data_IF_350602161612
#
_entry.id   IF_350602161612
#
_cell.length_a   1.000
_cell.length_b   1.000
_cell.length_c   1.000
_cell.angle_alpha   90.00
_cell.angle_beta   90.00
_cell.angle_gamma   90.00
#
_symmetry.space_group_name_H-M   'P 1'
#
loop_
_entity.id
_entity.type
_entity.pdbx_description
1 polymer ?
#
# COMPACT_ATOMS: atom_id res chain seq x y z
N UNK A 1 -12.21 6.55 5.09
CA UNK A 1 -11.21 5.79 4.47
C UNK A 1 -11.18 4.52 5.19
N UNK A 2 -10.91 3.26 4.31
CA UNK A 2 -11.38 1.43 4.24
C UNK A 2 -9.50 1.31 4.38
N UNK A 3 -9.18 0.18 5.23
CA UNK A 3 -8.08 -0.41 4.99
C UNK A 3 -8.44 -1.77 4.85
N UNK A 4 -7.32 -2.44 4.10
CA UNK A 4 -7.61 -3.61 2.95
C UNK A 4 -7.41 -5.14 3.78
N UNK A 5 -7.81 -6.04 3.67
CA UNK A 5 -6.84 -7.45 4.31
C UNK A 5 -7.00 -7.79 2.96
N UNK A 6 -5.61 -8.78 2.86
CA UNK A 6 -5.62 -9.92 1.99
C UNK A 6 -4.99 -11.14 2.44
N UNK A 7 -5.64 -12.56 2.31
CA UNK A 7 -4.83 -13.74 2.47
C UNK A 7 -3.52 -14.34 2.66
N UNK A 8 -3.19 -14.07 1.33
CA UNK A 8 -1.73 -14.71 0.89
C UNK A 8 -0.93 -12.68 0.82
N UNK A 9 0.61 -12.86 0.60
CA UNK A 9 1.04 -12.01 0.07
C UNK A 9 2.68 -12.59 -0.09
N UNK A 10 3.08 -12.22 -0.78
CA UNK A 10 4.70 -12.76 -1.49
C UNK A 10 5.11 -11.45 -1.73
N UNK A 11 6.29 -10.78 -0.59
CA UNK A 11 6.84 -9.60 -0.39
C UNK A 11 8.09 -9.48 -1.47
N UNK A 12 8.33 -10.51 -2.20
CA UNK A 12 9.01 -10.58 -2.97
C UNK A 12 8.88 -10.45 -4.33
N UNK A 13 7.15 -10.15 -4.61
CA UNK A 13 6.85 -9.99 -6.06
C UNK A 13 6.08 -9.18 -5.41
N UNK A 14 6.01 -8.41 -4.80
CA UNK A 14 5.22 -6.76 -4.57
C UNK A 14 6.07 -5.86 -5.52
N UNK A 15 5.05 -5.68 -6.58
CA UNK A 15 5.66 -4.62 -7.61
C UNK A 15 4.50 -3.79 -7.77
N UNK A 16 3.77 -2.53 -6.67
CA UNK A 16 3.10 -1.43 -6.64
C UNK A 16 3.25 -0.76 -7.94
N UNK A 17 2.47 -0.54 -8.77
CA UNK A 17 2.45 0.40 -9.74
C UNK A 17 1.31 1.58 -9.24
N UNK A 18 1.75 3.04 -9.62
CA UNK A 18 1.18 3.95 -9.61
C UNK A 18 0.23 4.21 -10.94
N UNK A 19 -0.43 5.54 -10.85
CA UNK A 19 -1.31 6.11 -11.24
C UNK A 19 -0.73 7.91 -11.76
N UNK A 20 -1.68 7.98 -12.82
CA UNK A 20 -1.47 9.32 -13.28
C UNK A 20 -2.40 9.95 -13.63
N UNK A 21 -3.76 9.62 -13.21
CA UNK A 21 -4.77 10.19 -13.60
C UNK A 21 -5.28 11.79 -12.96
N UNK A 22 -6.61 12.29 -12.45
CA UNK A 22 -6.82 13.08 -11.52
C UNK A 22 -6.13 12.89 -10.05
N UNK A 23 -6.12 12.22 -10.09
CA UNK A 23 -4.88 11.70 -8.74
C UNK A 23 -3.68 11.09 -9.12
N UNK A 24 -2.83 12.08 -8.87
CA UNK A 24 -1.17 10.68 -9.26
C UNK A 24 -0.81 10.39 -7.54
N UNK A 25 -0.34 8.69 -8.03
CA UNK A 25 0.33 8.32 -7.07
C UNK A 25 1.15 7.61 -7.57
N UNK A 26 2.43 7.95 -6.35
CA UNK A 26 3.63 7.32 -7.32
C UNK A 26 4.27 6.59 -5.97
N UNK A 27 4.75 5.46 -6.17
CA UNK A 27 5.26 4.42 -5.13
C UNK A 27 6.58 4.86 -5.13
N UNK A 28 6.98 5.08 -3.84
CA UNK A 28 9.01 5.64 -4.01
C UNK A 28 9.78 4.77 -3.78
N UNK A 29 9.34 3.80 -2.43
CA UNK A 29 10.37 2.98 -1.95
C UNK A 29 9.51 1.62 -1.18
N UNK A 30 10.09 0.41 -1.60
CA UNK A 30 9.53 -0.79 -0.56
C UNK A 30 10.28 -1.46 0.11
N UNK A 31 10.09 -1.44 1.65
CA UNK A 31 11.01 -2.22 2.48
C UNK A 31 10.27 -3.39 3.16
N UNK A 32 11.10 -5.08 3.22
CA UNK A 32 9.84 -5.69 4.21
C UNK A 32 10.90 -5.90 5.27
N UNK A 33 10.37 -6.28 6.70
CA UNK A 33 11.19 -6.74 7.99
C UNK A 33 10.61 -7.99 8.11
N UNK A 34 11.50 -9.18 7.75
CA UNK A 34 11.52 -10.55 7.81
C UNK A 34 11.02 -11.16 9.23
N UNK A 35 11.53 -10.32 10.19
CA UNK A 35 11.47 -10.51 11.51
C UNK A 35 9.98 -10.10 11.90
N UNK A 36 9.84 -9.18 11.81
CA UNK A 36 8.09 -8.55 11.73
C UNK A 36 7.02 -8.38 11.01
N UNK A 37 7.67 -9.82 10.31
CA UNK A 37 6.59 -9.99 9.10
C UNK A 37 5.67 -8.72 8.51
N UNK A 38 6.26 -7.74 8.05
CA UNK A 38 5.74 -6.15 8.01
C UNK A 38 6.35 -5.52 6.73
N UNK A 39 6.19 -5.77 5.54
CA UNK A 39 6.20 -4.67 4.43
C UNK A 39 5.51 -3.18 4.74
N UNK A 40 6.46 -2.22 4.27
CA UNK A 40 5.97 -0.84 3.84
C UNK A 40 6.23 0.08 2.55
N UNK A 41 5.16 0.23 2.24
CA UNK A 41 5.44 1.05 0.63
C UNK A 41 5.36 2.60 0.83
N UNK A 42 6.31 2.87 0.58
CA UNK A 42 6.05 4.53 0.61
C UNK A 42 5.81 5.41 -0.68
N UNK A 43 4.70 6.01 -0.47
CA UNK A 43 3.71 6.47 -1.79
C UNK A 43 3.97 7.65 -1.63
N UNK A 44 3.98 8.95 -2.60
CA UNK A 44 3.40 10.41 -2.80
C UNK A 44 2.16 10.45 -3.42
N UNK A 45 1.69 10.71 -2.84
CA UNK A 45 0.15 11.21 -3.54
C UNK A 45 -0.04 12.74 -3.93
N UNK A 46 -0.61 12.62 -4.98
CA UNK A 46 -0.88 14.63 -5.93
C UNK A 46 -2.34 14.35 -5.84
N UNK A 47 -3.20 15.60 -5.14
CA UNK A 47 -4.47 15.38 -5.50
C UNK A 47 -4.77 17.27 -5.43
N UNK A 48 -5.15 17.55 -6.88
CA UNK A 48 -5.04 18.90 -7.25
C UNK A 48 -3.85 19.71 -6.38
N UNK A 49 -4.21 20.59 -5.57
CA UNK A 49 -2.76 21.47 -4.97
C UNK A 49 -2.23 20.59 -4.05
N UNK A 50 -3.06 19.80 -3.23
CA UNK A 50 -2.84 18.82 -1.86
C UNK A 50 -1.74 17.67 -2.21
N UNK A 51 -0.27 17.66 -1.50
CA UNK A 51 0.33 16.51 -1.64
C UNK A 51 0.60 15.98 -0.40
N UNK A 52 0.68 14.62 -0.49
CA UNK A 52 1.26 13.41 1.07
C UNK A 52 2.14 12.74 0.55
N UNK A 53 2.73 12.72 1.43
CA UNK A 53 3.88 11.78 1.67
C UNK A 53 4.25 10.82 2.67
N UNK A 54 3.50 9.67 2.87
CA UNK A 54 3.31 8.60 3.27
C UNK A 54 4.41 7.30 3.59
N UNK A 55 4.21 6.76 4.60
CA UNK A 55 4.36 5.17 4.75
C UNK A 55 2.94 4.56 4.46
N UNK A 56 2.14 3.07 3.93
CA UNK A 56 1.32 2.49 3.91
C UNK A 56 2.43 1.16 4.57
N UNK A 57 1.68 0.52 5.39
CA UNK A 57 1.85 -1.18 6.18
C UNK A 57 1.41 -1.87 6.16
N UNK A 58 1.87 -3.16 5.23
CA UNK A 58 1.46 -4.20 4.85
C UNK A 58 2.04 -5.34 6.37
N UNK A 59 0.89 -5.47 7.42
CA UNK A 59 1.58 -6.13 8.89
C UNK A 59 0.89 -7.48 8.76
N UNK A 60 1.16 -8.70 8.49
CA UNK A 60 0.92 -9.37 8.79
C UNK A 60 -0.22 -9.92 10.21
N UNK A 61 -0.81 -10.41 10.29
CA UNK A 61 -2.30 -10.78 11.61
C UNK A 61 -2.13 -12.46 11.21
N UNK A 62 -2.72 -13.08 12.31
CA UNK A 62 -2.90 -14.78 12.34
C UNK A 62 -3.43 -15.11 11.17
N UNK A 63 -4.19 -15.09 9.80
CA UNK A 63 -5.04 -15.49 9.44
C UNK A 63 -4.85 -14.10 8.09
N UNK A 64 -4.42 -13.23 8.06
CA UNK A 64 -4.33 -12.00 6.96
C UNK A 64 -3.20 -11.28 6.77
N UNK A 65 -2.73 -10.55 6.11
CA UNK A 65 -2.20 -9.21 5.71
C UNK A 65 -3.14 -8.40 5.83
N UNK A 66 -2.85 -7.17 6.80
CA UNK A 66 -3.32 -6.00 7.07
C UNK A 66 -2.46 -4.80 5.83
N UNK A 67 -2.94 -4.30 5.35
CA UNK A 67 -2.78 -3.03 4.57
C UNK A 67 -3.62 -1.57 5.00
N UNK A 68 -2.79 -0.81 5.77
CA UNK A 68 -3.34 0.51 5.93
C UNK A 68 -2.48 1.56 5.96
N UNK A 69 -2.07 2.80 6.39
CA UNK A 69 -1.29 4.05 6.71
C UNK A 69 -0.82 3.63 7.90
N UNK A 70 0.46 3.88 7.51
CA UNK A 70 1.50 3.15 9.38
C UNK A 70 1.10 4.71 9.64
N UNK A 71 1.33 4.38 11.49
CA UNK A 71 0.59 5.27 12.37
C UNK A 71 1.77 6.26 12.53
N UNK A 72 1.22 7.59 12.67
CA UNK A 72 2.31 8.42 12.74
C UNK A 72 2.61 9.36 11.20
N UNK A 73 1.81 8.97 10.36
CA UNK A 73 2.37 10.01 9.09
C UNK A 73 1.46 11.33 8.90
N UNK A 74 0.54 11.47 10.43
CA UNK A 74 -0.40 12.74 10.04
C UNK A 74 -1.07 12.81 8.40
N UNK A 75 -1.67 11.81 8.00
CA UNK A 75 -2.16 11.47 6.97
C UNK A 75 -3.61 12.15 7.19
N UNK A 76 -3.95 13.17 5.54
CA UNK A 76 -5.50 14.11 5.95
C UNK A 76 -6.37 12.62 5.03
N UNK A 77 -7.27 11.82 5.57
CA UNK A 77 -8.40 11.04 4.63
C UNK A 77 -8.68 12.09 3.31
N UNK A 78 -8.36 11.20 2.11
CA UNK A 78 -8.57 12.07 0.87
C UNK A 78 -8.53 10.67 -0.16
N UNK A 79 -9.07 11.16 -1.45
CA UNK A 79 -9.76 10.19 -2.48
C UNK A 79 -7.96 9.16 -2.54
N UNK A 80 -7.01 10.41 -2.92
CA UNK A 80 -6.16 9.85 -3.05
C UNK A 80 -5.25 8.76 -2.13
N UNK A 81 -5.26 8.75 -0.86
CA UNK A 81 -5.01 7.71 0.29
C UNK A 81 -5.68 6.89 -0.06
N UNK A 82 -7.12 6.88 -0.44
CA UNK A 82 -7.63 5.60 -0.76
C UNK A 82 -7.46 4.60 -1.79
N UNK A 83 -7.30 5.39 -2.82
CA UNK A 83 -6.29 5.18 -4.29
C UNK A 83 -5.32 4.55 -4.16
N UNK A 84 -4.28 5.13 -2.86
CA UNK A 84 -3.54 4.08 -2.80
C UNK A 84 -3.28 3.34 -2.26
N UNK A 85 -4.16 2.98 -0.78
CA UNK A 85 -4.57 1.65 -0.48
C UNK A 85 -5.08 0.50 -1.23
N UNK A 86 -5.89 1.15 -2.19
CA UNK A 86 -6.10 0.32 -3.47
C UNK A 86 -5.30 -0.38 -4.39
N UNK A 87 -4.48 0.61 -4.47
CA UNK A 87 -3.39 0.18 -5.54
C UNK A 87 -2.20 -0.52 -4.78
N UNK A 88 -1.88 -0.73 -3.94
CA UNK A 88 -1.06 -1.49 -2.89
C UNK A 88 -1.82 -2.67 -2.66
N UNK A 89 -3.16 -3.18 -2.11
CA UNK A 89 -4.11 -3.83 -1.92
C UNK A 89 -3.76 -5.07 -3.23
N UNK A 90 -4.54 -4.27 -4.94
CA UNK A 90 -4.13 -5.02 -6.16
C UNK A 90 -2.60 -5.52 -6.11
N UNK A 91 -1.84 -4.82 -6.00
CA UNK A 91 -0.53 -5.50 -5.99
C UNK A 91 -0.09 -6.34 -5.22
N UNK A 92 -0.89 -6.50 -4.15
CA UNK A 92 -0.54 -7.37 -3.01
C UNK A 92 -1.50 -8.50 -3.59
N UNK A 93 -2.73 -8.71 -4.01
CA UNK A 93 -3.34 -9.54 -4.73
C UNK A 93 -2.46 -10.29 -5.96
N UNK A 94 -2.04 -9.35 -6.72
CA UNK A 94 -0.98 -9.73 -7.86
C UNK A 94 -0.04 -10.48 -7.24
N UNK A 95 0.95 -10.49 -6.16
CA UNK A 95 2.09 -10.46 -5.84
C UNK A 95 2.34 -12.62 -5.47
N UNK A 96 0.81 -13.21 -5.40
CA UNK A 96 0.65 -14.43 -5.15
C UNK A 96 0.60 -15.30 -6.76
N UNK A 97 0.70 -15.00 -7.42
CA UNK A 97 0.51 -14.88 -8.53
C UNK A 97 -0.85 -16.31 -9.18
N UNK A 98 -1.43 -15.95 -10.48
CA UNK A 98 -2.48 -16.87 -10.28
C UNK A 98 -2.15 -18.02 -10.52
N UNK A 99 -2.29 -18.82 -9.12
CA UNK A 99 -2.62 -20.30 -8.93
C UNK A 99 -2.92 -20.80 -10.57
N UNK A 100 -3.29 -21.19 -11.83
CA UNK A 100 -3.88 -22.14 -12.78
C UNK A 100 -3.76 -23.86 -12.05
#
# INVERSE_FOLDING_TARGET
MKTHRVAHFNHERLFPTGCRDDIVVDFKDYLFDPLRQKGMVRAVVLEGEFKQDFWVEIQKRENYWHIHPAKGCGIIPSAGIQRTLDLVKQAADQSIGFSR
#
